data_IF_768646579204
#
_entry.id   IF_768646579204
#
_cell.length_a   1.000
_cell.length_b   1.000
_cell.length_c   1.000
_cell.angle_alpha   90.00
_cell.angle_beta   90.00
_cell.angle_gamma   90.00
#
_symmetry.space_group_name_H-M   'P 1'
#
loop_
_entity.id
_entity.type
_entity.pdbx_description
1 polymer ?
#
# COMPACT_ATOMS: atom_id res chain seq x y z
N UNK A 1 -0.13 -3.41 21.07
CA UNK A 1 -0.38 -1.92 21.09
C UNK A 1 -0.32 -1.93 20.02
N UNK A 2 0.30 -2.45 18.84
CA UNK A 2 0.36 -1.64 17.64
C UNK A 2 -0.77 -2.11 16.69
N UNK A 3 -1.33 -3.27 16.99
CA UNK A 3 -2.71 -3.27 16.66
C UNK A 3 -3.94 -2.62 17.10
N UNK A 4 -4.17 -1.91 18.08
CA UNK A 4 -5.13 -0.63 18.39
C UNK A 4 -4.67 0.57 17.93
N UNK A 5 -3.35 0.63 17.50
CA UNK A 5 -3.50 1.86 16.60
C UNK A 5 -3.48 1.36 15.18
N UNK A 6 -3.85 0.19 14.57
CA UNK A 6 -4.10 0.25 13.71
C UNK A 6 -5.69 0.35 12.98
N UNK A 7 -6.38 -0.14 14.07
CA UNK A 7 -7.44 -0.32 14.31
C UNK A 7 -8.17 1.23 14.38
N UNK A 8 -7.75 2.26 15.32
CA UNK A 8 -7.56 3.80 15.32
C UNK A 8 -7.39 4.13 13.82
N UNK A 9 -6.61 3.81 13.20
CA UNK A 9 -6.24 4.56 11.64
C UNK A 9 -7.45 4.21 10.22
N UNK A 10 -7.76 3.04 10.82
CA UNK A 10 -8.72 2.29 9.90
C UNK A 10 -10.32 3.36 10.43
N UNK A 11 -10.60 3.13 11.33
CA UNK A 11 -11.77 4.02 12.04
C UNK A 11 -11.72 5.33 11.36
N UNK A 12 -11.05 5.80 11.92
CA UNK A 12 -10.23 7.78 11.39
C UNK A 12 -10.60 7.25 9.85
N UNK A 13 -10.25 6.62 9.17
CA UNK A 13 -10.46 6.88 7.75
C UNK A 13 -11.49 6.68 7.02
N UNK A 14 -12.54 5.56 7.89
CA UNK A 14 -13.69 5.50 7.71
C UNK A 14 -14.23 6.64 7.92
N UNK A 15 -14.43 7.19 9.13
CA UNK A 15 -15.09 8.85 9.02
C UNK A 15 -14.38 9.32 8.18
N UNK A 16 -13.82 9.96 7.22
CA UNK A 16 -13.90 10.69 6.11
C UNK A 16 -14.14 10.25 5.23
N UNK A 17 -14.24 9.36 4.50
CA UNK A 17 -14.89 8.32 3.61
C UNK A 17 -16.37 8.56 3.69
N UNK A 18 -17.03 8.36 5.07
CA UNK A 18 -18.16 8.02 5.01
C UNK A 18 -18.83 9.84 4.93
N UNK A 19 -18.06 10.86 4.90
CA UNK A 19 -18.25 12.17 5.14
C UNK A 19 -17.97 12.70 3.20
N UNK A 20 -17.41 12.05 2.71
CA UNK A 20 -17.42 12.35 1.40
C UNK A 20 -18.75 11.89 0.84
N UNK A 21 -19.16 12.62 -0.23
CA UNK A 21 -20.26 12.53 -1.11
C UNK A 21 -20.01 11.87 -2.14
N UNK A 22 -19.42 10.32 -2.70
CA UNK A 22 -18.85 10.04 -3.39
C UNK A 22 -19.25 9.85 -4.73
N UNK A 23 -20.71 10.44 -4.62
CA UNK A 23 -21.58 9.80 -6.14
C UNK A 23 -21.48 11.65 -6.69
N UNK A 24 -21.33 12.57 -6.15
CA UNK A 24 -21.33 14.37 -6.21
C UNK A 24 -20.08 14.31 -6.86
N UNK A 25 -18.98 13.88 -6.48
CA UNK A 25 -17.47 13.81 -6.67
C UNK A 25 -17.53 13.30 -8.10
N UNK A 26 -18.09 11.57 -8.35
CA UNK A 26 -17.84 10.72 -9.30
C UNK A 26 -18.78 11.81 -10.38
N UNK A 27 -19.60 12.65 -10.61
CA UNK A 27 -21.12 13.19 -11.53
C UNK A 27 -19.79 14.44 -11.56
N UNK A 28 -19.33 14.71 -10.85
CA UNK A 28 -18.92 16.35 -10.99
C UNK A 28 -17.50 16.03 -11.78
N UNK A 29 -16.55 15.21 -11.85
CA UNK A 29 -15.58 14.46 -12.49
C UNK A 29 -15.75 13.69 -13.96
N UNK A 30 -17.44 13.27 -14.51
CA UNK A 30 -17.83 12.92 -15.23
C UNK A 30 -18.07 13.79 -16.06
N UNK A 31 -18.65 15.18 -15.81
CA UNK A 31 -18.84 16.31 -16.55
C UNK A 31 -17.71 17.18 -17.24
N UNK A 32 -17.65 17.61 -18.37
CA UNK A 32 -16.92 19.03 -18.59
C UNK A 32 -17.32 20.37 -18.19
N UNK A 33 -16.06 20.50 -17.07
CA UNK A 33 -16.31 21.98 -17.10
C UNK A 33 -15.25 22.74 -17.71
N UNK A 34 -16.10 24.50 -17.91
CA UNK A 34 -15.06 25.13 -18.81
C UNK A 34 -13.90 25.89 -18.06
N UNK A 35 -13.04 26.15 -18.22
CA UNK A 35 -12.00 26.44 -17.79
C UNK A 35 -11.56 27.96 -17.64
N UNK A 36 -12.24 28.60 -18.53
CA UNK A 36 -12.04 29.95 -18.94
C UNK A 36 -13.12 30.86 -17.52
N UNK A 37 -13.82 30.04 -16.43
CA UNK A 37 -14.64 30.54 -15.77
C UNK A 37 -13.69 30.35 -14.22
N UNK A 38 -13.90 31.33 -13.83
CA UNK A 38 -12.80 31.61 -12.47
C UNK A 38 -13.29 30.59 -11.21
N UNK A 39 -14.96 31.11 -11.35
CA UNK A 39 -15.82 29.94 -10.40
C UNK A 39 -15.69 28.92 -10.16
N UNK A 40 -15.69 28.25 -11.68
CA UNK A 40 -15.43 26.78 -11.97
C UNK A 40 -13.98 26.52 -11.65
N UNK A 41 -13.46 27.22 -11.85
CA UNK A 41 -11.43 26.94 -11.54
C UNK A 41 -11.56 26.66 -9.74
N UNK A 42 -12.40 27.64 -9.15
CA UNK A 42 -12.27 27.19 -7.74
C UNK A 42 -13.12 26.62 -7.29
N UNK A 43 -14.41 26.09 -7.76
CA UNK A 43 -14.92 24.05 -7.61
C UNK A 43 -14.04 23.41 -8.02
N UNK A 44 -13.75 23.49 -9.15
CA UNK A 44 -12.85 22.15 -9.46
C UNK A 44 -11.74 21.84 -8.56
N UNK A 45 -10.94 22.82 -8.20
CA UNK A 45 -9.89 22.81 -6.79
C UNK A 45 -10.38 22.12 -5.81
N UNK A 46 -11.29 22.20 -5.12
CA UNK A 46 -12.29 21.75 -4.26
C UNK A 46 -12.42 20.51 -4.79
N UNK A 47 -13.44 20.11 -5.82
CA UNK A 47 -12.98 18.74 -5.89
C UNK A 47 -12.07 17.88 -6.03
N UNK A 48 -11.15 18.31 -6.56
CA UNK A 48 -9.89 17.55 -6.64
C UNK A 48 -9.16 17.54 -5.42
N UNK A 49 -9.46 18.34 -4.31
CA UNK A 49 -8.82 18.04 -2.81
C UNK A 49 -10.06 17.35 -2.69
N UNK A 50 -11.11 17.34 -2.71
CA UNK A 50 -12.12 16.42 -1.58
C UNK A 50 -11.60 14.88 -2.43
N UNK A 51 -11.52 14.61 -3.08
CA UNK A 51 -11.12 13.39 -4.28
C UNK A 51 -9.52 13.20 -3.82
N UNK A 52 -8.45 14.00 -3.32
CA UNK A 52 -7.24 13.80 -3.06
C UNK A 52 -7.17 13.01 -1.59
N UNK A 53 -8.26 13.71 -0.86
CA UNK A 53 -8.77 13.43 1.02
C UNK A 53 -9.21 11.83 1.25
N UNK A 54 -10.02 11.83 -0.17
CA UNK A 54 -10.90 10.65 -0.47
C UNK A 54 -10.10 9.19 -0.44
N UNK A 55 -8.77 9.43 -1.56
CA UNK A 55 -7.31 8.73 -1.87
C UNK A 55 -6.65 8.37 -0.99
N UNK A 56 -6.61 9.51 -0.14
CA UNK A 56 -5.53 9.24 1.55
C UNK A 56 -6.55 8.61 2.26
N UNK A 57 -7.51 8.45 2.52
CA UNK A 57 -8.18 7.94 3.59
C UNK A 57 -8.46 6.22 2.68
N UNK A 58 -8.77 5.89 1.90
CA UNK A 58 -8.28 4.79 1.48
C UNK A 58 -7.16 3.66 1.41
N UNK A 59 -5.90 4.60 1.12
CA UNK A 59 -4.67 4.66 0.98
C UNK A 59 -4.39 4.15 2.19
N UNK A 60 -4.42 5.23 3.73
CA UNK A 60 -4.03 4.92 4.80
C UNK A 60 -4.63 3.32 5.15
N UNK A 61 -6.21 3.68 5.04
CA UNK A 61 -7.34 1.90 5.33
C UNK A 61 -6.75 0.41 4.65
N UNK A 62 -6.14 1.27 3.68
CA UNK A 62 -5.84 -0.39 2.56
C UNK A 62 -4.27 -0.81 3.59
N UNK A 63 -3.30 0.30 3.69
CA UNK A 63 -2.07 -0.17 4.29
C UNK A 63 -2.16 -0.71 5.87
N UNK A 64 -3.22 -0.31 6.70
CA UNK A 64 -3.79 -0.67 7.86
C UNK A 64 -4.46 -1.88 8.10
N UNK A 65 -5.09 -2.42 6.83
CA UNK A 65 -5.54 -3.62 6.56
C UNK A 65 -4.89 -4.44 6.75
N UNK A 66 -3.93 -4.37 5.60
CA UNK A 66 -2.33 -5.19 5.23
C UNK A 66 -1.68 -5.56 6.14
N UNK A 67 -1.46 -4.50 7.30
CA UNK A 67 -0.58 -4.82 8.10
C UNK A 67 -1.17 -5.62 9.04
N UNK A 68 -2.41 -5.33 9.55
CA UNK A 68 -3.41 -6.47 10.44
C UNK A 68 -3.54 -7.96 9.77
N UNK A 69 -3.41 -7.98 8.67
CA UNK A 69 -3.39 -9.40 8.46
C UNK A 69 -2.37 -9.72 8.33
N UNK A 70 -1.04 -9.33 8.03
CA UNK A 70 0.09 -9.48 8.11
C UNK A 70 -0.02 -10.32 9.65
N UNK A 71 -0.14 -9.30 11.25
CA UNK A 71 0.09 -9.59 12.18
C UNK A 71 -0.62 -10.95 12.39
N UNK A 72 -1.88 -11.11 11.64
CA UNK A 72 -2.93 -12.15 12.30
C UNK A 72 -1.79 -13.51 11.89
N UNK A 73 -0.85 -13.14 10.31
CA UNK A 73 -0.45 -14.42 10.32
C UNK A 73 0.37 -14.85 10.77
N UNK A 74 1.25 -13.59 11.42
CA UNK A 74 2.23 -14.15 12.35
C UNK A 74 2.21 -14.70 13.55
N UNK A 75 0.91 -14.34 14.48
CA UNK A 75 0.79 -15.17 15.21
C UNK A 75 -0.18 -16.26 15.27
N UNK A 76 -0.42 -16.43 14.17
CA UNK A 76 -1.05 -17.98 14.31
C UNK A 76 -0.10 -19.07 13.36
N UNK A 77 1.15 -18.27 13.07
CA UNK A 77 2.28 -19.28 12.85
C UNK A 77 2.90 -19.59 14.13
N UNK A 78 2.88 -18.69 14.85
CA UNK A 78 3.92 -18.81 16.57
C UNK A 78 3.26 -19.77 17.28
N UNK A 79 1.64 -19.64 17.34
CA UNK A 79 0.80 -20.29 17.91
C UNK A 79 0.85 -22.10 17.27
N UNK A 80 1.23 -22.08 16.20
CA UNK A 80 1.24 -23.81 15.38
C UNK A 80 2.33 -24.32 15.75
N UNK A 81 3.48 -23.41 16.19
CA UNK A 81 4.52 -24.33 17.01
C UNK A 81 4.53 -25.41 17.79
N UNK A 82 3.54 -25.24 19.02
CA UNK A 82 2.97 -26.33 19.88
C UNK A 82 1.90 -27.38 19.65
N UNK A 83 1.55 -27.31 18.25
CA UNK A 83 0.68 -28.63 17.88
C UNK A 83 0.78 -28.65 16.76
N UNK A 84 1.12 -29.67 16.12
CA UNK A 84 1.22 -30.56 14.82
C UNK A 84 -0.55 -30.71 14.38
N UNK A 85 -0.69 -29.60 13.77
CA UNK A 85 -2.67 -29.58 13.18
C UNK A 85 -2.03 -28.91 11.58
N UNK A 86 -2.29 -30.79 10.86
CA UNK A 86 -2.62 -30.17 9.26
C UNK A 86 -4.29 -29.58 9.23
N UNK A 87 -4.14 -28.39 8.18
CA UNK A 87 -5.28 -28.12 7.33
C UNK A 87 -6.88 -27.14 8.30
N UNK A 88 -6.90 -25.86 7.77
CA UNK A 88 -7.54 -25.45 8.03
C UNK A 88 -8.14 -24.80 6.63
N UNK A 89 -8.14 -24.71 5.43
CA UNK A 89 -8.80 -24.07 4.26
C UNK A 89 -10.01 -24.07 4.67
N UNK A 90 -10.29 -23.24 5.45
CA UNK A 90 -11.80 -22.81 5.86
C UNK A 90 -12.44 -21.25 4.34
N UNK A 91 -13.15 -22.35 3.73
CA UNK A 91 -13.75 -21.30 2.45
C UNK A 91 -15.14 -20.33 3.46
N UNK A 92 -14.91 -19.97 4.27
CA UNK A 92 -15.56 -18.83 4.55
C UNK A 92 -15.84 -17.88 3.98
N UNK A 93 -16.81 -17.01 2.99
CA UNK A 93 -17.01 -15.87 2.02
C UNK A 93 -17.00 -14.83 2.97
N UNK A 94 -15.72 -14.62 3.86
CA UNK A 94 -15.91 -13.43 4.29
C UNK A 94 -15.25 -12.15 3.23
N UNK A 95 -15.94 -11.00 3.27
CA UNK A 95 -15.40 -9.93 2.33
C UNK A 95 -13.94 -9.47 2.22
N UNK A 96 -13.12 -9.83 0.96
CA UNK A 96 -11.55 -9.15 1.09
C UNK A 96 -11.53 -7.80 1.03
N UNK A 97 -11.74 -7.13 2.50
CA UNK A 97 -12.03 -5.96 2.79
C UNK A 97 -10.78 -4.91 2.12
N UNK A 98 -9.38 -5.62 2.31
CA UNK A 98 -8.70 -5.05 1.47
C UNK A 98 -8.53 -4.73 -0.11
N UNK A 99 -9.27 -6.10 -0.91
CA UNK A 99 -9.24 -6.02 -1.97
C UNK A 99 -10.10 -5.25 -2.67
N UNK A 100 -11.72 -5.25 -1.56
CA UNK A 100 -12.72 -4.28 -1.68
C UNK A 100 -12.11 -2.46 -1.46
N UNK A 101 -11.38 -2.12 -0.67
CA UNK A 101 -10.98 -0.87 -0.78
C UNK A 101 -9.61 -0.22 -1.70
N UNK A 102 -9.16 -1.87 -2.06
CA UNK A 102 -8.25 -1.23 -3.27
C UNK A 102 -9.00 -0.87 -4.51
N UNK A 103 -10.23 -2.15 -4.46
CA UNK A 103 -10.90 -1.79 -6.08
C UNK A 103 -11.91 -0.38 -5.80
N UNK A 104 -12.19 0.27 -4.47
CA UNK A 104 -12.19 1.32 -4.62
C UNK A 104 -12.17 2.37 -4.76
N UNK A 105 -10.29 2.68 -3.99
CA UNK A 105 -9.19 3.70 -4.56
C UNK A 105 -9.30 3.42 -6.31
N UNK A 106 -8.91 2.46 -6.53
CA UNK A 106 -8.62 2.40 -7.96
C UNK A 106 -9.69 3.41 -9.12
N UNK A 107 -10.71 3.63 -8.08
CA UNK A 107 -11.80 4.08 -9.09
C UNK A 107 -11.37 6.04 -9.25
N UNK A 108 -10.39 6.32 -7.94
CA UNK A 108 -10.38 7.43 -8.15
C UNK A 108 -9.01 7.90 -8.17
N UNK A 109 -7.88 7.10 -8.46
CA UNK A 109 -6.25 7.30 -8.29
C UNK A 109 -5.44 6.40 -9.65
N UNK A 110 -4.95 6.97 -10.32
CA UNK A 110 -3.97 6.12 -10.74
C UNK A 110 -3.08 4.95 -9.51
N UNK A 111 -3.37 3.89 -9.46
CA UNK A 111 -2.50 3.55 -8.39
C UNK A 111 -1.31 2.55 -8.76
N UNK A 112 -0.74 2.86 -10.22
CA UNK A 112 0.36 2.83 -10.47
C UNK A 112 1.46 3.94 -10.24
N UNK A 113 1.19 5.10 -9.92
CA UNK A 113 1.86 6.05 -9.49
C UNK A 113 2.62 5.65 -8.00
N UNK A 114 3.78 6.28 -7.60
CA UNK A 114 4.70 6.38 -6.89
C UNK A 114 3.94 6.11 -5.73
N UNK A 115 2.91 7.21 -5.18
CA UNK A 115 2.52 7.60 -4.70
C UNK A 115 1.84 6.50 -3.69
N UNK A 116 0.67 5.95 -4.49
CA UNK A 116 0.56 4.49 -4.10
C UNK A 116 0.50 2.96 -4.44
N UNK A 117 1.76 3.51 -5.00
CA UNK A 117 2.74 1.99 -5.10
C UNK A 117 2.73 0.62 -4.43
N UNK A 118 3.21 1.23 -3.10
CA UNK A 118 3.20 0.34 -1.89
C UNK A 118 1.71 -0.32 -1.48
N UNK A 119 1.15 0.09 -1.90
CA UNK A 119 -0.70 -0.77 -1.30
C UNK A 119 -0.62 -1.61 -2.42
N UNK A 120 -0.14 -1.27 -4.33
CA UNK A 120 0.02 -2.39 -4.90
C UNK A 120 0.80 -3.60 -4.95
N UNK A 121 2.03 -2.64 -4.46
CA UNK A 121 2.94 -3.74 -4.49
C UNK A 121 2.99 -4.91 -3.04
N UNK A 122 1.81 -4.58 -1.98
CA UNK A 122 1.30 -5.51 -0.77
C UNK A 122 0.36 -6.15 -1.83
N UNK A 123 -0.82 -5.33 -2.54
CA UNK A 123 -2.00 -6.34 -3.00
C UNK A 123 -1.37 -7.67 -4.20
N UNK A 124 0.46 -7.21 -5.17
CA UNK A 124 0.25 -8.25 -5.89
C UNK A 124 1.03 -9.05 -4.48
N UNK A 125 1.78 -9.24 -3.82
CA UNK A 125 2.11 -9.91 -2.98
C UNK A 125 1.36 -10.55 -2.54
N UNK A 126 0.10 -10.58 -1.67
CA UNK A 126 -1.08 -11.16 -1.41
C UNK A 126 -1.54 -12.10 -2.16
N UNK A 127 -1.77 -11.33 -3.83
CA UNK A 127 -2.02 -12.88 -5.04
C UNK A 127 -1.24 -13.31 -5.29
N UNK A 128 0.68 -13.40 -4.69
CA UNK A 128 1.63 -14.13 -5.03
C UNK A 128 1.63 -13.91 -6.53
N UNK A 129 1.78 -12.80 -6.89
CA UNK A 129 2.53 -11.80 -7.68
C UNK A 129 3.51 -11.16 -7.86
N UNK A 130 4.35 -12.52 -7.58
CA UNK A 130 6.07 -11.76 -6.88
C UNK A 130 6.40 -10.93 -7.41
N UNK A 131 6.54 -11.13 -8.28
CA UNK A 131 7.30 -10.85 -9.97
C UNK A 131 6.93 -9.54 -9.94
N UNK A 132 5.63 -9.34 -10.41
CA UNK A 132 4.96 -7.62 -10.60
C UNK A 132 5.19 -7.12 -9.10
N UNK A 133 4.97 -7.52 -8.06
CA UNK A 133 5.21 -6.86 -6.98
C UNK A 133 6.39 -6.09 -7.15
N UNK A 134 7.91 -6.80 -6.99
CA UNK A 134 9.26 -6.73 -7.31
C UNK A 134 9.08 -5.91 -8.29
N UNK A 135 8.61 -5.62 -9.64
CA UNK A 135 8.69 -4.53 -10.44
C UNK A 135 8.24 -3.37 -10.18
N UNK A 136 7.02 -3.33 -9.55
CA UNK A 136 6.43 -1.90 -9.01
C UNK A 136 7.28 -1.37 -8.08
N UNK A 137 7.70 -2.20 -7.00
CA UNK A 137 8.84 -1.83 -6.22
C UNK A 137 10.16 -1.32 -6.88
N UNK A 138 10.53 -1.78 -7.64
CA UNK A 138 11.57 -1.56 -8.52
C UNK A 138 11.56 0.15 -8.92
N UNK A 139 10.36 0.28 -9.68
CA UNK A 139 10.19 1.59 -10.24
C UNK A 139 9.66 2.93 -9.29
N UNK A 140 9.20 2.64 -8.31
CA UNK A 140 9.37 3.43 -6.94
C UNK A 140 10.54 3.94 -6.46
N UNK A 141 11.79 2.61 -6.36
CA UNK A 141 12.74 3.23 -6.04
C UNK A 141 13.67 3.91 -7.05
N UNK A 142 12.98 3.41 -8.09
CA UNK A 142 13.89 4.36 -9.51
C UNK A 142 13.66 6.09 -9.42
N UNK A 143 12.11 6.25 -9.30
CA UNK A 143 11.32 7.14 -9.55
C UNK A 143 11.87 8.32 -8.04
N UNK A 144 11.82 7.61 -6.84
CA UNK A 144 12.48 7.83 -5.78
C UNK A 144 14.40 8.28 -5.26
N UNK A 145 14.73 8.82 -6.36
CA UNK A 145 16.40 8.35 -6.35
C UNK A 145 16.90 9.97 -5.26
N UNK A 146 16.11 10.56 -4.74
CA UNK A 146 16.58 11.54 -3.95
C UNK A 146 16.69 10.85 -2.51
N UNK A 147 15.79 10.18 -2.35
CA UNK A 147 15.45 9.42 -0.99
C UNK A 147 16.10 8.25 -0.70
N UNK A 148 17.12 7.41 -0.51
CA UNK A 148 16.80 6.38 -0.53
C UNK A 148 16.59 5.82 0.65
N UNK A 149 15.19 5.33 0.55
CA UNK A 149 14.33 4.88 2.22
C UNK A 149 15.01 3.31 1.83
N UNK A 150 15.47 3.25 3.25
CA UNK A 150 15.87 1.79 3.70
C UNK A 150 14.92 1.07 3.59
N UNK A 151 13.43 0.87 4.34
CA UNK A 151 12.58 0.08 4.35
C UNK A 151 12.18 -0.54 2.72
N UNK A 152 12.41 0.21 1.75
CA UNK A 152 12.15 -0.09 0.32
C UNK A 152 13.11 -1.32 -0.29
N UNK A 153 14.23 -0.98 0.59
CA UNK A 153 15.58 -1.74 -0.24
C UNK A 153 15.23 -3.63 0.86
N UNK A 154 15.00 -2.89 2.23
CA UNK A 154 14.01 -4.12 3.03
C UNK A 154 13.32 -5.00 2.70
N UNK A 155 11.94 -4.17 1.92
CA UNK A 155 10.90 -5.03 1.43
C UNK A 155 11.52 -5.46 -0.29
N UNK A 156 12.44 -5.29 -0.99
CA UNK A 156 12.52 -5.40 -1.96
C UNK A 156 13.50 -6.91 -1.80
N UNK A 157 14.66 -7.10 -0.75
CA UNK A 157 15.37 -8.00 -0.04
C UNK A 157 14.45 -9.38 0.49
N UNK A 158 12.88 -9.08 1.07
CA UNK A 158 11.82 -9.89 1.46
C UNK A 158 10.87 -10.78 0.64
N UNK A 159 11.21 -9.57 -0.66
CA UNK A 159 10.38 -10.22 -2.25
C UNK A 159 10.99 -11.35 -2.75
N UNK A 160 12.74 -10.89 -2.85
CA UNK A 160 13.53 -11.38 -3.39
C UNK A 160 13.89 -13.12 -2.76
N UNK A 161 13.78 -12.87 -1.58
CA UNK A 161 14.44 -14.24 -0.72
C UNK A 161 12.29 -15.10 -0.96
N UNK A 162 11.42 -14.33 -0.94
CA UNK A 162 10.08 -15.02 -0.94
C UNK A 162 10.11 -15.81 -2.65
N UNK A 163 10.46 -15.04 -3.40
CA UNK A 163 10.36 -15.66 -5.14
C UNK A 163 11.97 -16.60 -5.14
N UNK A 164 12.42 -16.88 -4.05
CA UNK A 164 13.70 -17.95 -3.79
C UNK A 164 15.29 -17.03 -4.92
N UNK A 165 15.16 -16.22 -5.03
CA UNK A 165 16.34 -15.44 -5.89
C UNK A 165 17.76 -15.12 -5.00
N UNK A 166 18.14 -16.22 -4.63
CA UNK A 166 18.89 -16.01 -3.57
C UNK A 166 20.28 -15.28 -4.11
N UNK A 167 20.71 -15.76 -5.15
CA UNK A 167 22.05 -14.84 -5.76
C UNK A 167 21.42 -13.07 -6.17
N UNK A 168 20.73 -12.93 -6.46
CA UNK A 168 20.30 -11.33 -6.20
C UNK A 168 20.00 -11.08 -4.69
N UNK A 169 19.29 -11.67 -3.84
CA UNK A 169 19.49 -11.63 -2.39
C UNK A 169 20.60 -11.40 -1.73
N UNK A 170 21.16 -11.83 -2.04
CA UNK A 170 23.04 -12.01 -1.69
C UNK A 170 23.62 -10.75 -2.19
N UNK A 171 23.54 -10.90 -3.08
CA UNK A 171 23.88 -9.08 -3.94
C UNK A 171 23.11 -8.18 -3.06
N UNK A 172 21.70 -7.71 -3.50
CA UNK A 172 21.50 -6.88 -2.67
C UNK A 172 21.59 -6.04 -1.18
N UNK A 173 21.85 -7.77 -0.36
CA UNK A 173 22.50 -7.55 1.09
C UNK A 173 23.55 -6.75 0.94
N UNK A 174 24.48 -7.52 0.26
CA UNK A 174 26.09 -6.38 0.00
C UNK A 174 25.77 -4.77 0.02
N UNK A 175 25.16 -4.80 -0.85
CA UNK A 175 25.01 -3.66 -1.52
C UNK A 175 23.99 -2.77 -0.05
N UNK A 176 23.10 -2.80 0.48
CA UNK A 176 22.59 -2.32 1.53
C UNK A 176 23.45 -1.80 2.25
N UNK A 177 24.61 -3.05 2.86
CA UNK A 177 25.77 -2.08 3.78
C UNK A 177 26.44 -0.75 3.03
N UNK A 178 26.58 -0.79 1.67
CA UNK A 178 27.25 0.08 1.15
C UNK A 178 26.06 1.61 1.08
N UNK A 179 24.70 1.21 0.57
CA UNK A 179 24.04 2.43 0.40
C UNK A 179 23.43 3.23 1.91
N UNK A 180 23.57 2.32 2.62
CA UNK A 180 23.13 2.44 4.03
C UNK A 180 24.19 2.18 5.41
N UNK A 181 25.09 2.61 5.59
CA UNK A 181 26.07 2.33 6.33
C UNK A 181 26.24 2.54 7.58
N UNK A 182 26.32 1.95 8.34
CA UNK A 182 26.43 2.24 9.72
C UNK A 182 26.45 3.60 10.59
N UNK A 183 27.61 3.90 10.04
CA UNK A 183 28.82 4.66 10.63
C UNK A 183 29.15 5.66 8.93
N UNK A 184 28.98 7.08 9.03
CA UNK A 184 29.47 7.79 7.79
C UNK A 184 31.26 7.16 8.18
N UNK A 185 31.67 7.01 6.14
CA UNK A 185 33.14 6.71 6.31
C UNK A 185 33.89 7.80 7.11
N UNK A 186 35.33 7.13 7.74
CA UNK A 186 36.57 8.53 7.90
C UNK A 186 36.99 9.21 7.03
N UNK A 187 36.23 10.04 6.81
CA UNK A 187 37.15 11.44 5.83
C UNK A 187 37.62 10.78 3.98
#
# INVERSE_FOLDING_TARGET
MTTNVLSLVIDAANNVIDSIDRDELARFFALKNDPEDEDAENIRKKFESTRDQLAEALYQKGLALAEIESLKDLDATERAKDVDSEQSTDGSSHPDLFEENFLELKKWVDVKSSKYGILTVTRERRSKRLGTALKVLCDIIQNDAESAKKKFYELKLSLLDEIGWKHLATYERQWMLVRFPPTLPLF
#
